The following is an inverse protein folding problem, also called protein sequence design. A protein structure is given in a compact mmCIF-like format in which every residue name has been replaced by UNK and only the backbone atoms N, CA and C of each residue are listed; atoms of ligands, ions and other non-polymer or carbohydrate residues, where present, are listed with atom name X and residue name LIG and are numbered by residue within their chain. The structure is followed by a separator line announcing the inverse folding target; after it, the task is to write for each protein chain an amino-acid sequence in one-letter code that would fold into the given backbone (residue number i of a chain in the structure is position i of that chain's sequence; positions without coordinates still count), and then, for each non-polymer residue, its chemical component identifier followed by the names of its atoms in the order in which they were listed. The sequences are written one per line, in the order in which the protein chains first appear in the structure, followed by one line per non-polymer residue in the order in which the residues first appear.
data_IF_367249424318
#
_entry.id   IF_367249424318
#
_cell.length_a   1.000
_cell.length_b   1.000
_cell.length_c   1.000
_cell.angle_alpha   90.00
_cell.angle_beta   90.00
_cell.angle_gamma   90.00
#
_symmetry.space_group_name_H-M   'P 1'
#
loop_
_entity.id
_entity.type
_entity.pdbx_description
1 polymer ?
#
# COMPACT_ATOMS: atom_id res chain seq x y z
N UNK A 1 -28.39 3.23 -9.13
CA UNK A 1 -28.20 2.82 -7.67
C UNK A 1 -28.41 4.37 -7.17
N UNK A 2 -29.40 4.94 -6.27
CA UNK A 2 -29.09 6.09 -5.32
C UNK A 2 -27.80 6.20 -4.56
N UNK A 3 -27.44 7.75 -4.75
CA UNK A 3 -26.38 8.49 -4.19
C UNK A 3 -26.20 7.89 -2.91
N UNK A 4 -25.11 7.66 -2.98
CA UNK A 4 -24.47 7.87 -1.27
C UNK A 4 -23.53 9.47 -1.14
N UNK A 5 -24.45 10.11 0.16
CA UNK A 5 -23.23 10.65 0.36
C UNK A 5 -23.32 10.72 2.34
N UNK A 6 -22.88 11.81 2.57
CA UNK A 6 -21.82 11.86 4.04
C UNK A 6 -23.25 12.98 4.96
N UNK A 7 -23.89 12.42 6.03
CA UNK A 7 -24.56 13.31 6.78
C UNK A 7 -24.20 12.99 8.00
N UNK A 8 -23.86 14.40 8.82
CA UNK A 8 -23.20 14.11 10.33
C UNK A 8 -21.69 12.88 9.83
N UNK A 9 -21.29 12.02 10.48
CA UNK A 9 -20.65 10.85 10.73
C UNK A 9 -21.22 9.80 9.57
N UNK A 10 -22.06 9.72 9.11
CA UNK A 10 -23.16 8.46 8.79
C UNK A 10 -23.23 8.42 7.33
N UNK A 11 -22.94 7.44 6.85
CA UNK A 11 -23.31 7.18 4.93
C UNK A 11 -24.16 6.93 5.04
N UNK A 12 -25.47 8.00 4.16
CA UNK A 12 -26.39 7.70 4.20
C UNK A 12 -27.03 7.87 2.20
N UNK A 13 -28.06 7.13 1.98
CA UNK A 13 -28.32 7.29 0.70
C UNK A 13 -29.71 8.38 0.37
N UNK A 14 -30.11 8.43 -0.99
CA UNK A 14 -31.03 9.99 -1.21
C UNK A 14 -32.07 9.47 -0.19
N UNK A 15 -32.66 8.50 0.53
CA UNK A 15 -34.10 8.47 1.28
C UNK A 15 -33.83 8.65 2.42
N UNK A 16 -32.42 9.25 3.31
CA UNK A 16 -31.84 9.22 4.62
C UNK A 16 -31.72 8.39 5.13
N UNK A 17 -31.18 6.88 4.62
CA UNK A 17 -31.35 5.80 5.75
C UNK A 17 -29.81 5.94 5.55
N UNK A 18 -29.37 5.30 6.68
CA UNK A 18 -27.98 5.57 6.91
C UNK A 18 -27.69 4.30 6.96
N UNK A 19 -26.48 3.87 6.27
CA UNK A 19 -26.36 2.55 5.20
C UNK A 19 -24.93 2.15 5.97
N UNK A 20 -24.81 0.74 6.15
CA UNK A 20 -23.41 0.06 6.76
C UNK A 20 -23.20 -0.92 5.51
N UNK A 21 -22.04 -0.39 5.10
CA UNK A 21 -21.35 -0.80 3.81
C UNK A 21 -20.29 -2.07 4.43
N UNK A 22 -20.96 -3.25 3.64
CA UNK A 22 -20.64 -4.97 3.77
C UNK A 22 -20.15 -5.29 2.61
N UNK A 23 -18.79 -5.59 2.67
CA UNK A 23 -18.59 -5.77 1.25
C UNK A 23 -16.58 -7.11 1.27
N UNK A 24 -16.01 -6.46 0.23
CA UNK A 24 -15.02 -7.86 0.00
C UNK A 24 -14.17 -6.65 -0.81
N UNK A 25 -12.81 -6.94 -0.51
CA UNK A 25 -11.60 -6.53 -1.49
C UNK A 25 -11.63 -7.23 -2.95
N UNK A 26 -11.75 -6.72 -3.80
CA UNK A 26 -12.10 -7.31 -5.02
C UNK A 26 -11.08 -7.09 -6.05
N UNK A 27 -9.55 -7.36 -6.11
CA UNK A 27 -9.31 -8.79 -5.32
C UNK A 27 -7.68 -8.36 -5.37
N UNK A 28 -7.25 -9.30 -4.57
CA UNK A 28 -5.54 -9.37 -3.92
C UNK A 28 -4.82 -10.39 -5.64
N UNK A 29 -5.56 -10.48 -6.52
CA UNK A 29 -5.16 -11.47 -8.00
C UNK A 29 -5.18 -10.09 -8.91
N UNK A 30 -5.64 -8.88 -8.92
CA UNK A 30 -5.51 -7.56 -9.44
C UNK A 30 -3.68 -7.11 -8.82
N UNK A 31 -3.45 -7.19 -8.52
CA UNK A 31 -2.16 -6.61 -7.77
C UNK A 31 -0.66 -7.26 -8.89
N UNK A 32 -1.13 -8.36 -9.99
CA UNK A 32 0.10 -8.30 -10.40
C UNK A 32 -0.65 -8.66 -11.94
N UNK A 33 0.34 -8.03 -12.72
CA UNK A 33 -0.53 -8.46 -14.41
C UNK A 33 -0.81 -9.69 -15.13
N UNK A 34 -2.10 -9.79 -15.43
CA UNK A 34 -2.87 -10.94 -15.97
C UNK A 34 -1.91 -12.03 -16.76
N UNK A 35 -1.01 -11.42 -17.31
CA UNK A 35 -0.08 -11.93 -18.52
C UNK A 35 1.00 -10.74 -18.88
N UNK A 36 2.22 -11.56 -19.23
CA UNK A 36 2.55 -13.10 -18.73
C UNK A 36 2.69 -12.86 -17.28
N UNK A 37 2.09 -14.37 -17.03
CA UNK A 37 2.29 -15.02 -15.70
C UNK A 37 3.54 -15.23 -15.49
N UNK A 38 4.53 -15.03 -14.61
CA UNK A 38 5.82 -15.21 -14.14
C UNK A 38 6.35 -14.57 -12.68
N UNK A 39 6.94 -15.84 -12.48
CA UNK A 39 7.75 -15.20 -11.24
C UNK A 39 8.99 -14.69 -11.60
N UNK A 40 9.76 -13.79 -10.19
CA UNK A 40 10.51 -12.78 -10.49
C UNK A 40 11.76 -13.04 -10.88
N UNK A 41 12.14 -14.49 -11.18
CA UNK A 41 13.41 -14.97 -11.43
C UNK A 41 13.91 -14.90 -13.12
N UNK A 42 12.28 -15.39 -13.61
CA UNK A 42 12.11 -15.38 -15.01
C UNK A 42 12.33 -14.04 -15.47
N UNK A 43 13.22 -13.86 -16.49
CA UNK A 43 13.77 -12.56 -17.29
C UNK A 43 12.73 -11.39 -17.83
N UNK A 44 11.90 -12.50 -17.92
CA UNK A 44 10.14 -11.55 -19.03
C UNK A 44 9.79 -11.04 -17.67
N UNK A 45 9.69 -10.97 -16.02
CA UNK A 45 9.49 -10.30 -15.37
C UNK A 45 9.96 -8.88 -15.00
N UNK A 46 11.24 -8.63 -15.84
CA UNK A 46 11.69 -7.32 -16.16
C UNK A 46 11.08 -6.36 -17.38
N UNK A 47 10.39 -7.35 -18.03
CA UNK A 47 10.14 -6.67 -18.99
C UNK A 47 8.17 -5.86 -19.30
N UNK A 48 8.52 -5.00 -18.25
CA UNK A 48 7.04 -4.39 -17.43
C UNK A 48 6.75 -3.33 -18.30
N UNK A 49 7.11 -3.35 -19.79
CA UNK A 49 6.38 -2.83 -20.52
C UNK A 49 5.04 -3.14 -21.55
N UNK A 50 5.74 -5.09 -21.39
CA UNK A 50 5.02 -5.64 -22.46
C UNK A 50 3.57 -6.80 -21.39
N UNK A 51 3.23 -5.89 -20.37
CA UNK A 51 2.53 -6.76 -19.29
C UNK A 51 0.76 -6.21 -19.82
N UNK A 52 -0.02 -7.05 -19.45
CA UNK A 52 -1.28 -6.83 -19.72
C UNK A 52 -2.02 -7.32 -18.25
N UNK A 53 -3.08 -6.15 -17.59
CA UNK A 53 -3.67 -6.50 -16.42
C UNK A 53 -5.34 -6.51 -16.86
N UNK A 54 -5.59 -6.69 -17.92
CA UNK A 54 -7.11 -6.90 -18.73
C UNK A 54 -7.13 -8.46 -18.27
N UNK A 55 -8.09 -8.55 -17.88
CA UNK A 55 -8.83 -9.93 -17.34
C UNK A 55 -8.36 -9.71 -15.33
N UNK A 56 -8.01 -9.28 -14.65
CA UNK A 56 -7.98 -8.62 -13.36
C UNK A 56 -8.79 -8.59 -13.05
N UNK A 57 -9.71 -8.78 -11.63
CA UNK A 57 -9.47 -10.05 -11.03
C UNK A 57 -9.98 -11.14 -12.00
N UNK A 58 -10.78 -10.99 -12.93
CA UNK A 58 -10.84 -12.37 -13.15
C UNK A 58 -11.58 -11.94 -15.10
N UNK A 59 -11.87 -12.94 -15.66
CA UNK A 59 -12.12 -12.86 -17.20
C UNK A 59 -13.46 -12.11 -17.30
N UNK A 60 -13.68 -11.28 -18.09
CA UNK A 60 -15.27 -9.85 -18.02
C UNK A 60 -16.36 -11.33 -18.62
N UNK A 61 -16.30 -12.43 -19.20
CA UNK A 61 -17.54 -13.62 -19.05
C UNK A 61 -17.37 -14.22 -17.35
N UNK A 62 -16.99 -14.07 -16.28
CA UNK A 62 -16.45 -14.78 -15.33
C UNK A 62 -17.76 -13.93 -14.53
N UNK A 63 -17.74 -12.76 -14.71
CA UNK A 63 -18.03 -12.00 -14.03
C UNK A 63 -19.20 -11.45 -13.37
N UNK A 64 -21.01 -12.52 -14.34
CA UNK A 64 -21.74 -12.80 -13.57
C UNK A 64 -22.09 -13.90 -12.49
N UNK A 65 -21.33 -14.61 -12.88
CA UNK A 65 -20.72 -16.16 -11.70
C UNK A 65 -20.28 -15.29 -9.93
N UNK A 66 -19.35 -14.82 -10.61
CA UNK A 66 -18.60 -13.85 -9.33
C UNK A 66 -19.63 -13.20 -8.39
N UNK A 67 -19.91 -12.23 -9.53
CA UNK A 67 -20.81 -11.24 -9.09
C UNK A 67 -22.24 -11.90 -8.00
N UNK A 68 -22.76 -12.35 -8.56
CA UNK A 68 -24.10 -13.44 -8.03
C UNK A 68 -23.98 -14.18 -6.85
N UNK A 69 -22.49 -15.01 -6.71
CA UNK A 69 -22.12 -15.29 -5.81
C UNK A 69 -21.96 -14.49 -4.14
N UNK A 70 -21.10 -13.24 -4.40
CA UNK A 70 -20.93 -11.81 -3.53
C UNK A 70 -22.31 -12.14 -3.22
N UNK A 71 -23.19 -11.56 -4.51
CA UNK A 71 -24.52 -10.58 -4.23
C UNK A 71 -25.64 -11.75 -2.92
N UNK A 72 -25.47 -13.38 -3.50
CA UNK A 72 -26.18 -14.36 -2.41
C UNK A 72 -25.50 -14.71 -1.06
N UNK A 73 -24.02 -14.54 -0.87
CA UNK A 73 -23.64 -14.04 0.53
C UNK A 73 -23.85 -12.77 1.54
N UNK A 74 -25.20 -11.96 0.80
CA UNK A 74 -25.88 -10.64 1.17
C UNK A 74 -24.60 -9.27 1.07
N UNK A 75 -23.50 -9.09 0.00
CA UNK A 75 -22.90 -8.68 -0.06
C UNK A 75 -23.15 -7.44 -0.95
N UNK A 76 -22.83 -5.77 -0.60
CA UNK A 76 -23.24 -4.70 -1.10
C UNK A 76 -22.17 -3.73 -1.12
N UNK A 77 -21.14 -4.38 -1.04
CA UNK A 77 -19.66 -2.93 -1.31
C UNK A 77 -18.92 -3.86 -1.49
N UNK A 78 -18.40 -3.41 -2.44
CA UNK A 78 -16.94 -3.37 -3.38
C UNK A 78 -15.58 -2.82 -2.79
N UNK A 79 -14.47 -3.06 -2.26
CA UNK A 79 -13.50 -1.88 -2.46
C UNK A 79 -12.50 -2.83 -3.62
N UNK A 80 -12.37 -2.05 -4.61
CA UNK A 80 -12.23 -2.59 -6.38
C UNK A 80 -10.13 -2.15 -6.19
N UNK A 81 -9.19 -3.38 -6.48
CA UNK A 81 -8.23 -3.04 -5.98
C UNK A 81 -7.64 -2.66 -7.86
N UNK A 82 -6.99 -1.54 -7.49
CA UNK A 82 -6.22 -1.62 -8.97
C UNK A 82 -4.88 -0.65 -8.84
N UNK A 83 -3.85 -1.09 -9.34
CA UNK A 83 -2.23 -0.68 -9.15
C UNK A 83 -2.45 0.69 -10.06
N UNK A 84 -1.20 1.63 -9.92
CA UNK A 84 -0.91 2.48 -10.44
C UNK A 84 -0.09 1.43 -11.83
N UNK A 85 0.37 0.45 -12.03
CA UNK A 85 1.31 -0.59 -12.77
C UNK A 85 0.09 -0.51 -13.85
N UNK A 86 -1.32 -1.25 -13.91
CA UNK A 86 -2.22 -1.79 -14.48
C UNK A 86 -3.05 -0.26 -15.34
N UNK A 87 -3.13 1.20 -14.91
CA UNK A 87 -3.45 2.27 -15.65
C UNK A 87 -2.04 2.26 -16.56
N UNK A 88 -0.86 1.99 -16.27
CA UNK A 88 0.55 3.21 -16.60
C UNK A 88 1.28 2.21 -16.65
N UNK A 89 1.84 0.93 -17.28
CA UNK A 89 2.89 -0.22 -17.06
C UNK A 89 3.77 0.21 -18.35
N UNK A 90 3.49 0.96 -18.95
CA UNK A 90 4.43 1.42 -20.01
C UNK A 90 5.52 2.40 -20.06
N UNK A 91 5.14 3.46 -19.36
CA UNK A 91 6.01 4.42 -19.06
C UNK A 91 5.24 5.76 -18.57
N UNK A 92 5.58 6.92 -18.30
CA UNK A 92 5.10 8.29 -17.84
C UNK A 92 3.71 8.98 -19.31
N UNK A 93 2.55 8.76 -18.92
CA UNK A 93 1.43 9.48 -19.57
C UNK A 93 0.97 8.77 -20.50
N UNK A 94 1.71 7.41 -20.51
CA UNK A 94 1.29 5.92 -21.27
C UNK A 94 0.24 5.15 -20.84
N UNK A 95 -0.98 5.48 -21.14
CA UNK A 95 -2.14 4.79 -20.05
C UNK A 95 -2.77 3.64 -21.12
N UNK A 96 -3.10 2.48 -20.51
CA UNK A 96 -3.27 1.12 -20.94
C UNK A 96 -4.89 1.22 -21.26
N UNK A 97 -5.65 1.31 -22.11
CA UNK A 97 -7.00 1.91 -22.62
C UNK A 97 -7.74 0.88 -22.58
N UNK A 98 -7.29 -0.56 -23.37
CA UNK A 98 -7.66 -1.79 -22.95
C UNK A 98 -7.80 -2.13 -21.26
N UNK A 99 -7.19 -1.48 -20.08
CA UNK A 99 -6.98 -1.99 -19.31
C UNK A 99 -8.63 -0.88 -18.39
N UNK A 100 -8.17 0.15 -18.94
CA UNK A 100 -9.24 1.12 -18.69
C UNK A 100 -10.99 0.84 -18.83
N UNK A 101 -10.98 0.19 -20.41
CA UNK A 101 -12.51 -0.12 -20.50
C UNK A 101 -12.60 -1.49 -20.34
N UNK A 102 -12.06 -2.36 -19.78
CA UNK A 102 -11.82 -4.03 -18.99
C UNK A 102 -12.44 -3.58 -17.74
N UNK A 103 -11.90 -3.05 -16.55
CA UNK A 103 -12.01 -2.31 -15.28
C UNK A 103 -13.09 -1.85 -15.35
N UNK A 104 -13.47 -0.82 -16.42
CA UNK A 104 -15.28 0.17 -16.46
C UNK A 104 -16.46 -1.33 -16.51
N UNK A 105 -15.65 -2.28 -17.36
CA UNK A 105 -17.23 -2.82 -17.67
C UNK A 105 -17.13 -4.00 -16.30
N UNK A 106 -16.22 -4.45 -15.92
CA UNK A 106 -16.40 -5.24 -14.61
C UNK A 106 -16.99 -4.30 -13.28
N UNK A 107 -16.33 -3.12 -13.12
CA UNK A 107 -17.24 -2.43 -11.95
C UNK A 107 -18.64 -1.83 -12.81
N UNK A 108 -18.95 -1.89 -14.05
CA UNK A 108 -20.50 -1.65 -14.68
C UNK A 108 -21.15 -2.93 -14.28
N UNK A 109 -20.72 -4.08 -14.28
CA UNK A 109 -21.31 -5.24 -13.94
C UNK A 109 -21.56 -5.01 -12.72
N UNK A 110 -20.67 -5.06 -11.39
CA UNK A 110 -20.69 -4.87 -10.35
C UNK A 110 -22.10 -4.03 -9.86
N UNK A 111 -22.12 -2.96 -10.45
CA UNK A 111 -23.31 -1.96 -9.93
C UNK A 111 -24.86 -2.79 -10.47
N UNK A 112 -25.04 -3.36 -11.56
CA UNK A 112 -25.96 -4.16 -12.17
C UNK A 112 -26.22 -5.31 -11.30
N UNK A 113 -25.03 -5.56 -10.03
CA UNK A 113 -25.73 -7.02 -8.95
C UNK A 113 -25.69 -5.81 -8.05
N UNK A 114 -26.24 -4.59 -8.21
CA UNK A 114 -26.43 -3.83 -6.90
C UNK A 114 -25.32 -3.54 -5.60
N UNK A 115 -24.04 -3.88 -6.28
CA UNK A 115 -22.71 -3.44 -5.67
C UNK A 115 -22.40 -1.92 -5.38
N UNK A 116 -22.15 -1.22 -4.51
CA UNK A 116 -21.53 -0.05 -4.49
C UNK A 116 -19.86 -0.19 -4.29
N UNK A 117 -19.34 -0.20 -5.11
CA UNK A 117 -17.95 0.34 -5.75
C UNK A 117 -17.04 1.40 -4.99
N UNK A 118 -15.95 1.35 -4.11
CA UNK A 118 -15.22 1.98 -3.62
C UNK A 118 -13.40 1.94 -4.63
N UNK A 119 -13.00 2.83 -5.58
CA UNK A 119 -12.07 2.51 -6.05
C UNK A 119 -10.65 2.67 -4.67
N UNK A 120 -9.85 1.50 -5.16
CA UNK A 120 -8.67 1.15 -4.47
C UNK A 120 -7.30 1.17 -5.44
N UNK A 121 -6.57 2.87 -5.01
CA UNK A 121 -5.23 2.76 -5.56
C UNK A 121 -4.32 2.10 -4.86
N UNK A 122 -4.22 0.28 -5.28
CA UNK A 122 -3.22 -0.23 -4.09
C UNK A 122 -2.17 -0.35 -4.42
N UNK A 123 -1.20 -0.49 -3.56
CA UNK A 123 -0.14 -1.00 -3.59
C UNK A 123 0.48 -1.46 -2.84
N UNK A 124 1.44 -2.47 -2.40
CA UNK A 124 1.84 -2.57 -1.17
C UNK A 124 3.58 -3.13 -1.40
N UNK A 125 4.15 -1.69 -0.42
CA UNK A 125 5.84 -1.80 -0.66
C UNK A 125 6.17 -1.33 -1.73
N UNK A 126 5.59 0.14 -2.32
CA UNK A 126 5.91 0.75 -3.48
C UNK A 126 5.26 -0.08 -4.99
N UNK A 127 6.01 -1.20 -5.08
CA UNK A 127 6.14 -1.95 -6.81
C UNK A 127 6.03 -3.56 -6.51
N UNK A 128 6.03 -3.86 -7.35
CA UNK A 128 6.21 -5.38 -7.73
C UNK A 128 8.00 -5.73 -7.69
N UNK A 129 8.38 -4.90 -8.27
CA UNK A 129 10.30 -4.57 -8.41
C UNK A 129 10.91 -4.31 -7.04
N UNK A 130 10.26 -4.31 -5.94
CA UNK A 130 10.21 -3.73 -4.22
C UNK A 130 9.92 -4.58 -3.34
N UNK A 131 9.33 -6.13 -4.38
CA UNK A 131 8.85 -7.18 -3.44
C UNK A 131 7.19 -7.35 -3.07
N UNK A 132 6.06 -6.27 -3.32
CA UNK A 132 5.22 -6.05 -3.25
C UNK A 132 4.25 -6.06 -4.92
N UNK A 133 3.64 -4.66 -4.87
CA UNK A 133 2.57 -4.17 -5.83
C UNK A 133 2.62 -2.74 -6.13
N UNK A 134 1.76 -2.37 -7.08
CA UNK A 134 1.53 -0.95 -6.86
C UNK A 134 2.26 0.13 -7.93
N UNK A 135 2.87 0.71 -7.64
CA UNK A 135 3.90 1.10 -8.93
C UNK A 135 4.49 0.61 -10.11
N UNK A 136 4.14 1.36 -11.65
CA UNK A 136 5.17 0.51 -12.33
C UNK A 136 6.48 0.99 -12.04
N UNK A 137 7.01 -0.50 -12.81
CA UNK A 137 8.75 -0.19 -12.93
C UNK A 137 9.55 0.90 -13.48
N UNK A 138 9.08 1.88 -14.26
CA UNK A 138 9.65 2.75 -14.77
C UNK A 138 9.53 4.01 -13.55
N UNK A 139 9.00 4.14 -12.79
CA UNK A 139 8.92 4.91 -11.47
C UNK A 139 10.27 4.96 -10.57
N UNK A 140 11.01 3.75 -10.63
CA UNK A 140 12.04 2.94 -10.15
C UNK A 140 13.21 3.65 -11.24
N UNK A 141 13.36 3.17 -12.53
CA UNK A 141 13.61 3.45 -12.97
C UNK A 141 14.18 5.12 -13.02
N UNK A 142 13.32 6.00 -13.43
CA UNK A 142 13.19 7.37 -13.36
C UNK A 142 14.01 7.61 -12.29
N UNK A 143 14.06 7.10 -11.21
CA UNK A 143 15.19 7.54 -10.19
C UNK A 143 16.29 7.57 -10.00
N UNK A 144 16.48 6.24 -10.98
CA UNK A 144 17.69 6.46 -11.11
C UNK A 144 18.13 3.92 -11.15
N UNK A 145 16.93 3.71 -10.58
CA UNK A 145 17.64 2.31 -10.13
C UNK A 145 17.63 1.79 -11.21
N UNK A 146 18.19 -0.07 -10.88
CA UNK A 146 18.29 -0.47 -11.87
C UNK A 146 17.60 -2.24 -11.58
N UNK A 147 16.50 -2.13 -12.33
CA UNK A 147 15.21 -3.35 -11.37
C UNK A 147 16.07 -4.55 -11.07
N UNK A 148 16.85 -4.80 -12.14
CA UNK A 148 17.52 -6.11 -12.23
C UNK A 148 18.44 -6.39 -10.75
N UNK A 149 19.04 -4.91 -10.21
CA UNK A 149 20.01 -4.82 -9.50
C UNK A 149 19.45 -4.94 -7.87
N UNK A 150 18.12 -4.98 -7.92
CA UNK A 150 17.30 -5.26 -6.35
C UNK A 150 17.60 -5.47 -5.50
N UNK A 151 18.03 -7.32 -6.14
CA UNK A 151 18.08 -8.47 -4.90
C UNK A 151 19.06 -8.20 -4.69
N UNK A 152 20.22 -8.67 -6.03
CA UNK A 152 21.99 -8.54 -5.41
C UNK A 152 22.59 -7.74 -4.27
N UNK A 153 22.22 -6.12 -5.00
CA UNK A 153 22.32 -5.57 -3.49
C UNK A 153 21.64 -5.45 -2.26
N UNK A 154 20.48 -5.87 -1.86
CA UNK A 154 19.55 -5.78 -1.02
C UNK A 154 18.71 -4.79 -0.75
N UNK A 155 18.81 -3.43 -2.04
CA UNK A 155 17.63 -2.74 -2.15
C UNK A 155 16.93 -3.20 -1.99
N UNK A 156 15.86 -4.08 -2.23
CA UNK A 156 14.78 -4.77 -2.37
C UNK A 156 14.64 -6.38 -2.15
N UNK A 157 13.69 -7.16 -1.15
CA UNK A 157 13.66 -8.62 -1.34
C UNK A 157 12.42 -9.14 -2.77
N UNK A 158 12.79 -9.68 -3.01
CA UNK A 158 11.64 -10.29 -4.30
C UNK A 158 11.09 -11.64 -3.51
N UNK A 159 9.61 -11.83 -3.98
CA UNK A 159 9.13 -13.33 -3.60
C UNK A 159 10.17 -14.79 -3.71
N UNK A 160 10.50 -15.08 -5.15
CA UNK A 160 11.27 -16.08 -6.07
C UNK A 160 12.37 -16.51 -5.06
N UNK A 161 13.39 -15.12 -4.11
CA UNK A 161 14.59 -15.20 -3.34
C UNK A 161 14.48 -16.34 -2.24
N UNK A 162 13.28 -16.64 -1.80
CA UNK A 162 12.68 -17.44 -0.63
C UNK A 162 11.89 -18.90 -1.35
N UNK A 163 12.39 -19.37 -2.22
CA UNK A 163 10.98 -20.55 -3.12
C UNK A 163 10.48 -21.71 -1.96
N UNK A 164 11.19 -21.97 -0.66
CA UNK A 164 11.36 -23.01 -0.14
C UNK A 164 10.62 -22.89 1.58
N UNK A 165 10.55 -21.44 1.94
CA UNK A 165 10.21 -21.07 2.99
C UNK A 165 10.18 -19.67 3.53
N UNK A 166 10.01 -18.80 2.86
CA UNK A 166 10.15 -17.28 3.23
C UNK A 166 9.31 -17.38 4.65
N UNK A 167 10.42 -16.31 5.53
CA UNK A 167 9.69 -16.17 6.72
C UNK A 167 8.59 -15.55 6.48
N UNK A 168 7.45 -15.90 7.35
CA UNK A 168 6.63 -15.43 7.57
C UNK A 168 6.22 -13.83 7.24
N UNK A 169 6.15 -13.31 6.33
CA UNK A 169 6.03 -11.93 6.14
C UNK A 169 7.01 -11.29 5.75
N UNK A 170 7.82 -11.87 5.09
CA UNK A 170 9.46 -11.37 4.53
C UNK A 170 9.21 -9.91 3.86
N UNK A 171 8.29 -9.69 2.95
CA UNK A 171 7.73 -8.54 2.24
C UNK A 171 7.52 -7.54 3.17
N UNK A 172 7.10 -7.44 4.63
CA UNK A 172 6.78 -6.19 5.08
C UNK A 172 8.11 -5.23 5.38
N UNK A 173 9.61 -6.55 5.87
CA UNK A 173 10.83 -5.96 5.79
C UNK A 173 11.77 -5.28 5.34
N UNK A 174 10.74 -4.98 3.47
CA UNK A 174 11.27 -4.26 2.87
C UNK A 174 10.70 -3.05 2.70
N UNK A 175 9.78 -2.65 3.44
CA UNK A 175 9.47 -0.81 3.90
C UNK A 175 10.63 -0.04 4.45
N UNK A 176 11.62 -0.91 4.81
CA UNK A 176 13.31 -0.33 5.60
C UNK A 176 13.95 -0.58 4.58
N UNK A 177 13.88 -0.68 3.43
CA UNK A 177 15.01 -1.03 2.43
C UNK A 177 15.06 -0.33 1.64
N UNK A 178 16.00 -0.05 0.76
CA UNK A 178 16.56 1.35 -0.06
C UNK A 178 15.77 1.52 -0.87
N UNK A 179 15.13 1.01 -2.07
CA UNK A 179 14.12 1.08 -2.78
C UNK A 179 13.16 1.96 -2.59
N UNK A 180 11.79 0.76 -1.60
CA UNK A 180 10.97 1.73 -1.43
C UNK A 180 10.68 2.71 -0.26
N UNK A 181 11.92 2.60 0.45
CA UNK A 181 11.95 4.28 1.70
C UNK A 181 12.22 4.70 0.77
N UNK A 182 13.31 4.59 -0.48
CA UNK A 182 13.64 5.92 -0.94
C UNK A 182 12.26 6.22 -1.74
N UNK A 183 11.36 5.43 -2.71
CA UNK A 183 10.33 6.27 -3.57
C UNK A 183 9.09 6.50 -2.68
N UNK A 184 8.91 5.87 -1.50
CA UNK A 184 8.14 7.00 -0.68
C UNK A 184 8.44 8.35 -0.07
N UNK A 185 9.82 8.18 0.14
CA UNK A 185 10.57 10.03 0.65
C UNK A 185 10.44 10.52 -0.10
N UNK A 186 10.74 10.05 -1.20
CA UNK A 186 10.91 11.17 -2.92
C UNK A 186 9.34 11.76 -3.19
N UNK A 187 8.24 10.48 -2.94
CA UNK A 187 7.00 10.55 -3.44
C UNK A 187 5.96 11.94 -2.46
N UNK A 188 6.44 11.73 -1.17
CA UNK A 188 5.87 12.28 -0.18
C UNK A 188 6.43 13.41 0.25
N UNK A 189 7.94 13.73 0.27
CA UNK A 189 8.66 14.67 1.15
C UNK A 189 10.30 15.06 -0.15
N UNK A 190 10.01 14.73 -1.30
CA UNK A 190 10.92 14.74 -2.33
C UNK A 190 11.43 16.05 -1.86
N UNK A 191 10.89 17.06 -2.18
CA UNK A 191 11.31 18.29 -2.63
C UNK A 191 11.71 19.10 -0.60
N UNK A 192 11.58 18.21 -0.17
CA UNK A 192 12.26 18.85 1.24
C UNK A 192 13.55 17.74 1.60
N UNK A 193 13.59 16.87 1.26
CA UNK A 193 14.48 15.80 1.46
C UNK A 193 15.53 15.13 0.84
N UNK A 194 15.14 16.27 -0.79
CA UNK A 194 15.72 15.53 -1.90
C UNK A 194 16.31 16.43 -2.81
N UNK A 195 16.13 17.49 -2.73
CA UNK A 195 15.71 18.82 -3.52
C UNK A 195 16.80 18.79 -5.15
N UNK A 196 17.71 18.09 -4.69
CA UNK A 196 18.68 18.01 -6.22
C UNK A 196 18.10 16.69 -6.75
N UNK A 197 17.25 16.46 -6.24
CA UNK A 197 16.90 14.92 -7.10
C UNK A 197 15.95 15.40 -8.31
N UNK A 198 15.74 15.38 -9.34
CA UNK A 198 15.39 15.98 -10.75
C UNK A 198 15.08 14.47 -11.66
N UNK A 199 14.25 14.50 -12.44
CA UNK A 199 13.46 13.71 -12.93
C UNK A 199 12.58 14.18 -14.76
N UNK A 200 13.30 14.49 -15.81
CA UNK A 200 13.13 15.01 -16.88
C UNK A 200 12.62 16.73 -16.45
N UNK A 201 13.95 17.08 -15.45
CA UNK A 201 14.15 18.45 -15.53
C UNK A 201 13.17 19.03 -14.11
N UNK A 202 11.46 18.55 -13.87
CA UNK A 202 11.22 18.31 -12.56
C UNK A 202 11.64 17.73 -11.31
N UNK A 203 11.33 18.52 -10.01
CA UNK A 203 11.28 17.98 -8.96
C UNK A 203 10.97 16.58 -8.99
N UNK A 204 11.40 15.54 -8.20
CA UNK A 204 11.14 13.89 -7.74
C UNK A 204 9.50 14.22 -7.66
N UNK A 205 9.09 14.70 -6.67
CA UNK A 205 7.76 14.72 -5.80
C UNK A 205 6.85 14.97 -6.79
N UNK A 206 7.31 16.69 -7.37
CA UNK A 206 6.52 16.63 -8.15
C UNK A 206 6.20 15.61 -9.35
N UNK A 207 6.83 14.78 -9.80
CA UNK A 207 7.28 14.13 -10.80
C UNK A 207 6.33 13.12 -10.52
N UNK A 208 6.67 12.41 -9.80
CA UNK A 208 5.68 10.97 -8.82
C UNK A 208 4.07 11.43 -8.90
N UNK A 209 3.65 12.57 -8.10
CA UNK A 209 2.81 12.49 -7.70
C UNK A 209 1.83 12.91 -8.28
N UNK A 210 2.76 13.93 -9.70
CA UNK A 210 1.63 14.33 -11.01
C UNK A 210 1.34 12.98 -12.01
N UNK A 211 2.22 12.07 -12.14
CA UNK A 211 2.25 10.66 -12.72
C UNK A 211 0.83 10.50 -11.74
N UNK A 212 0.90 9.82 -11.01
CA UNK A 212 0.15 8.97 -9.86
C UNK A 212 -1.10 9.98 -10.12
N UNK A 213 -1.85 11.07 -9.66
CA UNK A 213 -3.02 11.83 -9.79
C UNK A 213 -3.38 11.60 -11.38
N UNK A 214 -2.39 11.88 -12.12
CA UNK A 214 -3.08 11.60 -14.20
C UNK A 214 -3.62 10.32 -14.04
N UNK A 215 -2.60 8.91 -13.92
CA UNK A 215 -3.30 7.76 -14.05
C UNK A 215 -4.39 7.64 -13.04
N UNK A 216 -4.81 8.14 -12.12
CA UNK A 216 -6.27 7.52 -11.12
C UNK A 216 -6.92 8.84 -12.01
N UNK A 217 -6.72 9.93 -12.28
CA UNK A 217 -7.87 10.87 -12.92
C UNK A 217 -7.83 10.31 -14.13
N UNK A 218 -7.55 9.43 -15.01
CA UNK A 218 -8.24 8.74 -16.29
C UNK A 218 -8.99 7.73 -15.97
N UNK A 219 -8.72 6.98 -15.12
CA UNK A 219 -9.54 5.86 -14.22
C UNK A 219 -10.63 6.72 -14.26
N UNK A 220 -10.73 7.52 -13.59
CA UNK A 220 -12.15 8.42 -12.41
C UNK A 220 -13.00 8.97 -13.78
N UNK A 221 -12.17 9.68 -15.03
CA UNK A 221 -12.81 10.15 -16.19
C UNK A 221 -13.57 8.81 -17.32
N UNK A 222 -13.07 7.75 -17.09
CA UNK A 222 -13.96 6.47 -17.49
C UNK A 222 -14.42 5.64 -16.66
N UNK A 223 -14.83 6.54 -15.29
CA UNK A 223 -16.05 5.83 -14.31
C UNK A 223 -17.27 6.82 -14.49
N UNK A 224 -16.98 8.11 -14.26
CA UNK A 224 -17.30 9.30 -14.05
C UNK A 224 -19.15 9.35 -14.06
N UNK A 225 -19.51 8.20 -14.98
CA UNK A 225 -20.81 7.97 -15.01
C UNK A 225 -21.93 7.01 -14.48
N UNK A 226 -20.51 6.30 -14.04
CA UNK A 226 -21.77 5.17 -13.24
C UNK A 226 -21.88 5.15 -11.86
N UNK A 227 -23.15 5.11 -11.59
CA UNK A 227 -23.37 5.10 -10.25
C UNK A 227 -23.36 4.61 -9.32
N UNK A 228 -22.82 3.58 -9.36
CA UNK A 228 -22.30 2.53 -8.67
C UNK A 228 -21.12 2.81 -7.82
N UNK A 229 -20.50 3.33 -8.17
CA UNK A 229 -18.71 4.14 -7.91
C UNK A 229 -19.13 5.51 -7.12
N UNK A 230 -18.63 4.68 -5.69
CA UNK A 230 -18.97 5.71 -4.58
C UNK A 230 -17.67 6.89 -4.00
N UNK A 231 -16.61 6.54 -4.74
CA UNK A 231 -15.40 7.44 -4.76
C UNK A 231 -14.44 6.48 -4.67
N UNK A 232 -13.21 7.28 -4.25
CA UNK A 232 -11.65 6.94 -4.03
C UNK A 232 -11.15 6.57 -3.19
N UNK A 233 -9.96 6.24 -2.81
CA UNK A 233 -9.06 6.04 -2.00
C UNK A 233 -7.68 6.81 -2.42
N UNK A 234 -6.88 7.66 -1.22
CA UNK A 234 -6.18 8.55 -1.94
C UNK A 234 -4.60 7.38 -2.19
N UNK A 235 -4.51 6.17 -1.62
CA UNK A 235 -3.26 5.49 -1.48
C UNK A 235 -3.79 4.19 -0.72
N UNK A 236 -3.21 2.98 -1.36
CA UNK A 236 -3.28 1.96 -0.16
C UNK A 236 -2.20 2.36 0.77
N UNK A 237 -2.52 1.97 1.92
CA UNK A 237 -1.31 1.91 3.09
C UNK A 237 -0.14 2.15 2.81
N UNK A 238 -0.46 3.64 3.13
CA UNK A 238 0.63 4.79 2.85
C UNK A 238 1.77 4.79 3.64
N UNK A 239 3.40 4.32 3.17
CA UNK A 239 4.40 4.52 4.17
C UNK A 239 4.81 5.90 3.59
N UNK A 240 5.28 6.20 5.18
CA UNK A 240 6.64 7.55 5.26
C UNK A 240 7.55 7.21 4.52
N UNK A 241 7.98 6.03 4.51
CA UNK A 241 9.62 5.96 3.97
C UNK A 241 10.47 6.38 5.18
N UNK A 242 10.98 7.27 4.73
CA UNK A 242 12.46 7.58 5.99
C UNK A 242 11.94 8.56 6.48
N UNK A 243 10.94 9.34 6.00
CA UNK A 243 10.15 10.92 7.09
C UNK A 243 10.13 10.64 8.31
N UNK A 244 10.97 11.31 9.21
CA UNK A 244 10.74 11.52 10.70
C UNK A 244 11.95 10.48 11.44
N UNK A 245 12.40 9.89 10.44
CA UNK A 245 13.87 8.91 11.00
C UNK A 245 14.41 9.74 11.68
N UNK A 246 14.67 9.78 12.97
CA UNK A 246 15.83 9.89 13.82
C UNK A 246 17.13 9.82 13.68
N UNK A 247 17.41 8.49 13.41
CA UNK A 247 18.41 8.05 13.38
C UNK A 247 18.91 7.01 12.12
N UNK A 248 19.98 7.33 11.01
CA UNK A 248 19.84 6.42 10.38
C UNK A 248 21.10 5.11 10.46
N UNK A 249 21.46 4.89 11.59
CA UNK A 249 22.36 3.79 11.81
C UNK A 249 21.43 2.81 12.83
N UNK A 250 20.16 3.39 13.14
CA UNK A 250 18.88 2.46 13.80
C UNK A 250 18.08 2.31 12.12
N UNK A 251 17.40 0.82 12.94
CA UNK A 251 16.14 0.80 11.70
C UNK A 251 15.17 0.83 12.60
N UNK A 252 14.25 1.88 12.31
CA UNK A 252 13.23 2.43 13.09
C UNK A 252 11.22 1.20 12.63
N UNK A 253 11.96 0.41 12.14
CA UNK A 253 11.02 -0.71 11.26
C UNK A 253 10.82 -2.00 12.26
N UNK A 254 9.82 -2.42 12.07
CA UNK A 254 9.75 -4.20 11.79
C UNK A 254 10.81 -5.26 11.95
N UNK A 255 11.21 -5.70 12.43
CA UNK A 255 12.66 -6.49 12.28
C UNK A 255 12.51 -7.62 12.90
N UNK A 256 12.68 -9.22 11.95
CA UNK A 256 12.64 -10.52 12.45
C UNK A 256 13.13 -11.43 11.18
N UNK A 257 13.92 -10.87 10.33
CA UNK A 257 14.92 -10.85 9.22
C UNK A 257 15.86 -10.07 9.08
N UNK A 258 16.64 -10.50 8.67
CA UNK A 258 18.32 -9.72 8.46
C UNK A 258 17.73 -8.55 7.42
N UNK A 259 17.29 -7.42 8.30
CA UNK A 259 16.93 -5.85 7.61
C UNK A 259 17.97 -4.97 7.77
N UNK A 260 18.86 -4.15 6.83
CA UNK A 260 19.45 -3.25 6.97
C UNK A 260 19.54 -1.70 7.63
N UNK A 261 20.01 -1.38 8.76
CA UNK A 261 20.13 0.10 8.77
C UNK A 261 19.59 1.31 7.79
N UNK A 262 19.25 2.37 7.60
CA UNK A 262 19.44 3.12 6.49
C UNK A 262 20.66 3.40 5.80
N UNK A 263 21.62 3.57 6.32
CA UNK A 263 22.77 3.54 6.75
C UNK A 263 23.22 2.76 5.46
N UNK A 264 23.08 1.53 6.34
CA UNK A 264 23.60 0.65 5.62
C UNK A 264 22.81 -0.11 4.35
N UNK A 265 21.80 0.41 3.70
CA UNK A 265 20.60 0.45 2.81
C UNK A 265 21.49 1.09 1.91
N UNK A 266 21.99 2.37 2.26
CA UNK A 266 22.11 3.31 0.97
C UNK A 266 23.94 2.41 0.73
N UNK A 267 24.69 2.40 1.65
CA UNK A 267 25.81 2.03 1.28
C UNK A 267 25.83 0.45 0.42
N UNK A 268 25.09 -0.04 0.99
CA UNK A 268 24.85 -1.48 0.13
C UNK A 268 24.20 -1.38 -1.43
N UNK A 269 23.38 -0.56 -1.26
CA UNK A 269 23.09 0.12 -2.84
C UNK A 269 24.03 0.73 -3.27
N UNK A 270 24.91 1.15 -3.32
CA UNK A 270 25.99 2.08 -3.74
C UNK A 270 27.54 0.77 -4.04
N UNK A 271 27.10 -0.39 -3.70
CA UNK A 271 27.93 -1.41 -3.93
C UNK A 271 29.13 -1.57 -2.82
N UNK A 272 28.97 -0.99 -1.67
CA UNK A 272 29.71 -1.22 -0.01
C UNK A 272 29.47 -2.19 0.57
N UNK A 273 29.71 -3.46 0.39
CA UNK A 273 29.29 -4.64 1.79
C UNK A 273 29.27 -4.63 2.88
N UNK A 274 27.68 -4.53 3.30
CA UNK A 274 27.14 -4.04 4.88
C UNK A 274 27.54 -5.50 5.67
N UNK A 275 27.33 -5.78 6.92
CA UNK A 275 27.43 -6.99 7.72
C UNK A 275 26.16 -6.32 8.57
N UNK A 276 24.86 -7.10 7.94
CA UNK A 276 23.53 -7.08 8.54
C UNK A 276 23.10 -7.80 9.79
N UNK A 277 22.77 -8.44 10.66
CA UNK A 277 22.93 -8.79 11.56
C UNK A 277 23.89 -9.48 11.08
N UNK A 278 23.45 -11.23 11.05
CA UNK A 278 24.47 -12.23 10.85
C UNK A 278 25.20 -12.56 9.41
N UNK A 279 24.27 -11.52 8.35
CA UNK A 279 24.72 -12.20 7.03
C UNK A 279 25.75 -10.70 6.48
N UNK A 280 26.58 -11.29 5.51
CA UNK A 280 27.09 -10.25 4.93
C UNK A 280 26.54 -9.93 3.46
N UNK A 281 25.83 -8.90 3.57
CA UNK A 281 24.98 -8.28 2.08
C UNK A 281 25.72 -8.26 0.83
N UNK A 282 25.55 -7.78 -0.06
CA UNK A 282 26.68 -7.29 -1.23
C UNK A 282 27.75 -7.72 -1.36
N UNK A 283 28.43 -8.83 -1.59
CA UNK A 283 29.64 -9.10 -1.36
C UNK A 283 30.39 -9.03 -2.51
N UNK A 284 29.69 -8.74 -3.92
CA UNK A 284 29.82 -8.72 -5.37
C UNK A 284 30.22 -7.15 -5.36
N UNK A 285 29.47 -6.32 -4.68
CA UNK A 285 29.84 -4.56 -4.69
C UNK A 285 29.04 -4.41 -6.07
N UNK A 286 27.49 -4.86 -6.07
CA UNK A 286 26.37 -4.43 -7.47
C UNK A 286 25.99 -3.46 -7.05
N UNK A 287 25.59 -2.46 -7.69
CA UNK A 287 25.39 -0.74 -7.18
C UNK A 287 23.62 -1.34 -7.61
N UNK A 288 22.66 -0.56 -7.06
CA UNK A 288 21.03 -0.52 -7.42
C UNK A 288 20.78 0.49 -8.23
N UNK A 289 21.55 1.14 -9.15
CA UNK A 289 22.04 1.71 -9.35
C UNK A 289 22.34 1.89 -11.47
N UNK A 290 21.57 2.63 -12.13
CA UNK A 290 21.79 2.47 -13.44
C UNK A 290 23.61 2.79 -13.67
N UNK A 291 23.92 2.72 -15.11
CA UNK A 291 25.15 3.24 -15.19
C UNK A 291 25.15 4.92 -15.66
N UNK A 292 25.92 5.84 -14.72
CA UNK A 292 26.02 6.77 -14.38
C UNK A 292 24.95 7.27 -13.47
N UNK A 293 23.96 6.25 -13.02
CA UNK A 293 22.96 7.24 -11.73
C UNK A 293 23.94 7.22 -10.72
N UNK A 294 23.88 8.08 -9.46
CA UNK A 294 24.67 7.87 -8.37
C UNK A 294 23.38 7.79 -7.44
N UNK A 295 23.66 7.39 -5.93
CA UNK A 295 22.66 6.85 -5.01
C UNK A 295 22.23 8.25 -4.97
N UNK A 296 20.56 8.47 -4.65
CA UNK A 296 19.77 9.85 -4.59
C UNK A 296 20.23 10.74 -3.31
N UNK A 297 20.22 10.03 -2.10
CA UNK A 297 20.86 10.39 -1.06
C UNK A 297 22.33 10.63 -0.31
N UNK A 298 23.31 10.20 -1.92
CA UNK A 298 24.64 10.76 -2.12
C UNK A 298 24.89 12.06 -2.27
N UNK A 299 24.10 11.96 -3.44
CA UNK A 299 23.83 13.29 -4.18
C UNK A 299 22.95 14.89 -3.48
N UNK A 300 22.55 14.20 -2.37
CA UNK A 300 21.43 15.17 -1.68
C UNK A 300 22.21 15.46 -0.33
N UNK A 301 23.79 14.74 0.04
CA UNK A 301 24.37 15.41 1.07
C UNK A 301 24.21 14.34 2.39
N UNK A 302 23.25 13.23 2.26
CA UNK A 302 23.14 12.55 3.38
C UNK A 302 24.33 11.56 3.92
N UNK A 303 25.12 10.72 2.92
CA UNK A 303 26.18 10.22 3.30
C UNK A 303 27.63 10.35 2.39
N UNK A 304 28.32 10.23 2.41
CA UNK A 304 29.77 10.26 1.34
C UNK A 304 30.68 9.03 1.44
N UNK A 305 31.59 9.23 0.95
CA UNK A 305 32.93 8.51 1.14
C UNK A 305 34.41 9.19 1.48
N UNK A 306 34.33 8.90 2.69
CA UNK A 306 36.00 9.43 3.26
C UNK A 306 37.22 9.33 2.22
N UNK A 307 38.08 9.90 2.80
CA UNK A 307 39.38 10.16 2.21
C UNK A 307 40.14 8.32 1.77
N UNK A 308 39.41 7.52 2.76
CA UNK A 308 40.34 6.01 2.90
C UNK A 308 39.30 5.61 1.84
N UNK A 309 38.47 5.80 1.13
CA UNK A 309 37.26 5.31 0.59
C UNK A 309 36.06 4.23 1.27
N UNK A 310 35.62 4.83 2.06
CA UNK A 310 34.64 4.17 3.09
C UNK A 310 33.64 5.14 2.78
N UNK A 311 32.60 4.75 3.03
CA UNK A 311 31.24 5.08 3.25
C UNK A 311 31.11 5.57 4.66
N UNK A 312 30.37 7.07 4.87
CA UNK A 312 29.85 7.59 6.19
C UNK A 312 28.83 8.71 6.25
N UNK A 313 28.11 7.91 7.10
CA UNK A 313 26.72 9.39 7.19
C UNK A 313 27.05 10.36 7.35
N UNK A 314 27.27 11.55 7.17
CA UNK A 314 27.49 12.97 7.12
C UNK A 314 26.15 13.54 8.20
N UNK A 315 24.81 13.32 8.06
CA UNK A 315 23.93 13.66 8.62
C UNK A 315 23.57 12.63 9.23
N UNK A 316 22.97 11.80 10.56
CA UNK A 316 22.25 10.82 11.14
C UNK A 316 21.20 11.21 11.04
N UNK A 317 20.59 12.59 11.47
CA UNK A 317 19.24 12.69 11.68
C UNK A 317 18.73 13.29 10.59
N UNK A 318 18.94 13.40 9.16
CA UNK A 318 18.38 13.73 8.19
C UNK A 318 17.00 14.26 8.06
N UNK A 319 16.44 13.34 8.21
CA UNK A 319 14.78 13.25 7.77
C UNK A 319 14.19 13.29 8.85
N UNK A 320 14.89 14.32 10.18
CA UNK A 320 14.03 14.88 11.01
C UNK A 320 14.09 16.32 11.00
N UNK A 321 15.50 17.02 10.58
CA UNK A 321 16.01 18.43 10.55
C UNK A 321 14.81 19.52 9.97
N UNK A 322 14.31 19.36 9.42
CA UNK A 322 12.93 20.00 8.78
C UNK A 322 12.12 20.05 9.68
N UNK A 323 11.52 19.41 10.70
CA UNK A 323 10.95 18.74 11.05
C UNK A 323 9.03 18.58 10.83
N UNK A 324 9.19 17.99 9.11
CA UNK A 324 7.95 17.48 8.99
C UNK A 324 7.74 16.12 9.38
N UNK A 325 6.21 16.32 9.29
CA UNK A 325 5.88 15.05 9.60
C UNK A 325 5.26 14.31 8.19
N UNK A 326 5.00 13.12 8.36
CA UNK A 326 4.28 12.61 7.46
C UNK A 326 2.98 12.34 7.63
N UNK A 327 2.22 12.55 9.00
CA UNK A 327 0.87 12.02 9.23
C UNK A 327 0.50 13.63 9.20
N UNK A 328 1.01 14.82 9.38
CA UNK A 328 0.89 16.10 9.55
C UNK A 328 0.57 17.25 8.35
N UNK A 329 1.94 16.53 7.87
CA UNK A 329 2.46 17.59 6.88
C UNK A 329 1.82 16.87 5.76
N UNK A 330 2.83 15.78 4.78
CA UNK A 330 3.10 15.59 3.90
C UNK A 330 2.28 14.66 2.76
N UNK A 331 1.07 13.72 4.19
CA UNK A 331 0.79 12.91 3.19
C UNK A 331 -1.21 13.63 3.40
N UNK A 332 -1.29 14.28 4.31
CA UNK A 332 -2.00 15.25 3.99
C UNK A 332 -2.28 16.81 2.79
N UNK A 333 -1.22 16.95 2.28
CA UNK A 333 -1.00 17.73 1.43
C UNK A 333 -0.60 17.45 -0.13
N UNK A 334 -0.44 15.83 -0.06
CA UNK A 334 -0.97 14.62 -0.91
C UNK A 334 -2.22 13.99 -1.62
N UNK A 335 -3.05 13.96 0.10
CA UNK A 335 -4.90 13.73 -0.05
C UNK A 335 -5.48 14.75 -1.02
N UNK A 336 -5.04 15.92 -0.18
CA UNK A 336 -5.88 17.24 -0.99
C UNK A 336 -5.35 17.47 -2.15
N UNK A 337 -4.14 17.14 -2.63
CA UNK A 337 -4.18 17.47 -4.13
C UNK A 337 -4.59 16.51 -5.35
N UNK A 338 -4.57 15.23 -4.66
CA UNK A 338 -5.20 13.82 -5.14
C UNK A 338 -6.59 14.15 -5.05
N UNK A 339 -7.63 14.48 -3.81
CA UNK A 339 -8.43 15.02 -3.91
C UNK A 339 -9.62 15.66 -5.14
N UNK A 340 -8.86 16.94 -5.04
CA UNK A 340 -8.87 18.11 -5.84
C UNK A 340 -9.10 17.36 -7.54
N UNK A 341 -8.12 16.52 -7.81
CA UNK A 341 -7.98 16.08 -9.27
C UNK A 341 -9.51 15.39 -9.11
N UNK A 342 -9.75 13.95 -8.42
CA UNK A 342 -10.69 13.45 -8.88
C UNK A 342 -12.10 14.39 -8.32
N UNK A 343 -12.80 15.14 -7.63
CA UNK A 343 -13.75 15.63 -7.35
C UNK A 343 -14.02 16.95 -8.24
N UNK A 344 -12.75 17.08 -9.21
CA UNK A 344 -13.10 18.02 -10.36
C UNK A 344 -13.62 17.30 -11.79
N UNK A 345 -12.89 15.92 -11.77
CA UNK A 345 -14.00 14.93 -12.66
C UNK A 345 -15.12 14.20 -11.95
N UNK A 346 -15.36 14.19 -10.82
CA UNK A 346 -16.63 13.48 -10.16
C UNK A 346 -17.06 14.12 -8.85
N UNK A 347 -17.67 15.43 -8.97
CA UNK A 347 -17.87 16.60 -7.58
C UNK A 347 -18.59 15.25 -6.77
N UNK A 348 -19.29 14.04 -6.92
CA UNK A 348 -19.67 13.46 -5.71
C UNK A 348 -18.74 12.71 -5.41
N UNK A 349 -17.68 12.54 -5.41
CA UNK A 349 -16.43 11.21 -5.26
C UNK A 349 -16.67 11.46 -3.67
N UNK A 350 -17.02 10.58 -3.08
CA UNK A 350 -16.39 10.39 -1.55
C UNK A 350 -14.68 10.18 -1.19
N UNK A 351 -14.12 10.88 -0.73
CA UNK A 351 -12.45 10.72 -0.88
C UNK A 351 -12.27 9.65 0.65
N UNK A 352 -11.77 8.69 0.36
CA UNK A 352 -11.44 7.89 1.38
C UNK A 352 -9.49 7.86 1.70
N UNK A 353 -9.32 8.30 2.83
CA UNK A 353 -8.05 8.56 3.69
C UNK A 353 -8.06 7.46 4.69
N UNK A 354 -6.48 6.97 4.76
CA UNK A 354 -5.87 5.84 5.80
C UNK A 354 -4.67 6.62 6.42
N UNK A 355 -3.90 6.00 7.66
CA UNK A 355 -2.91 6.20 8.22
C UNK A 355 -1.99 5.16 7.98
N UNK A 356 -0.69 5.25 8.08
CA UNK A 356 -0.01 4.69 7.65
C UNK A 356 -0.28 3.43 8.84
N UNK A 357 -0.02 2.15 8.71
CA UNK A 357 -0.70 0.76 9.21
C UNK A 357 0.03 1.00 10.52
N UNK A 358 -0.93 0.94 11.42
CA UNK A 358 -0.68 1.12 13.05
C UNK A 358 0.00 2.28 13.13
N UNK A 359 -0.05 3.52 12.90
CA UNK A 359 -0.14 4.51 13.39
C UNK A 359 -1.34 5.60 13.47
N UNK A 360 -1.34 6.35 14.19
CA UNK A 360 -2.83 7.32 13.89
C UNK A 360 -2.88 7.53 12.81
N UNK A 361 -4.37 8.21 12.56
CA UNK A 361 -4.96 9.18 11.99
C UNK A 361 -4.46 10.24 11.19
N UNK A 362 -4.38 10.28 10.22
CA UNK A 362 -3.74 11.67 9.09
C UNK A 362 -4.61 12.55 9.82
N UNK A 363 -3.78 13.92 9.71
CA UNK A 363 -4.29 15.55 10.42
C UNK A 363 -4.69 16.10 9.44
N UNK A 364 -6.03 15.17 9.09
CA UNK A 364 -7.12 16.13 8.19
C UNK A 364 -8.52 16.10 8.88
N UNK A 365 -9.21 17.44 9.01
CA UNK A 365 -10.20 17.03 9.22
C UNK A 365 -11.27 17.40 8.00
N UNK A 366 -12.45 17.39 8.72
CA UNK A 366 -13.77 17.66 8.20
C UNK A 366 -13.42 19.59 7.76
N UNK A 367 -13.97 19.47 6.67
CA UNK A 367 -13.89 20.41 5.52
C UNK A 367 -12.59 20.90 4.82
N UNK A 368 -11.43 19.79 5.16
CA UNK A 368 -10.09 19.84 4.92
C UNK A 368 -10.17 19.15 3.16
N UNK A 369 -10.97 18.92 2.99
CA UNK A 369 -11.68 17.52 1.72
C UNK A 369 -13.21 17.82 1.63
N UNK A 370 -13.90 17.78 0.09
CA UNK A 370 -14.75 17.42 0.21
C UNK A 370 -15.47 16.44 0.47
N UNK A 371 -16.64 15.45 1.30
CA UNK A 371 -16.91 14.37 1.10
C UNK A 371 -15.88 13.46 1.67
N UNK A 372 -15.16 13.89 2.54
CA UNK A 372 -13.85 13.15 3.60
C UNK A 372 -14.61 11.96 4.15
N UNK A 373 -13.93 10.95 4.13
CA UNK A 373 -14.32 9.30 4.93
C UNK A 373 -12.33 9.07 5.51
N UNK A 374 -13.18 8.35 6.54
CA UNK A 374 -11.99 7.52 7.14
C UNK A 374 -11.81 5.87 6.39
N UNK A 375 -10.65 5.44 6.05
CA UNK A 375 -10.88 4.08 5.73
C UNK A 375 -9.41 2.98 6.33
N UNK A 376 -9.55 3.27 8.07
CA UNK A 376 -8.25 2.42 8.59
C UNK A 376 -8.42 1.13 8.01
N UNK A 377 -7.26 0.53 8.39
CA UNK A 377 -7.56 -1.48 8.36
C UNK A 377 -7.07 -2.19 9.47
N UNK A 378 -7.28 -2.97 10.21
CA UNK A 378 -7.18 -3.79 10.90
C UNK A 378 -6.64 -5.06 10.62
N UNK A 379 -5.89 -5.93 11.65
CA UNK A 379 -5.98 -7.12 11.57
C UNK A 379 -5.51 -7.68 13.04
N UNK A 380 -6.06 -8.95 13.14
CA UNK A 380 -5.52 -9.93 14.19
C UNK A 380 -3.93 -10.19 14.27
N UNK A 381 -3.11 -9.26 14.60
CA UNK A 381 -1.68 -9.13 14.63
C UNK A 381 -1.15 -10.37 14.58
N UNK A 382 -1.16 -11.42 15.66
CA UNK A 382 -0.98 -12.80 15.56
C UNK A 382 -1.03 -13.30 14.76
N UNK A 383 -2.81 -13.63 14.19
CA UNK A 383 -3.27 -14.74 13.51
C UNK A 383 -3.02 -14.23 12.03
N UNK A 384 -2.32 -13.05 11.88
CA UNK A 384 -1.92 -12.76 10.28
C UNK A 384 -0.15 -13.05 10.44
N UNK A 385 0.27 -12.70 11.36
CA UNK A 385 1.44 -12.86 11.49
C UNK A 385 2.67 -14.10 11.46
N UNK A 386 1.60 -15.11 12.28
CA UNK A 386 2.07 -16.62 12.20
C UNK A 386 1.61 -17.16 11.30
N UNK A 387 0.37 -16.97 10.50
CA UNK A 387 -0.45 -17.48 9.89
C UNK A 387 -1.28 -18.56 10.97
N UNK A 388 -0.94 -18.34 11.96
CA UNK A 388 -1.46 -19.40 12.72
C UNK A 388 -2.82 -18.38 14.10
N UNK A 389 -3.91 -19.35 14.24
CA UNK A 389 -4.81 -19.22 15.38
C UNK A 389 -4.95 -19.80 16.44
N UNK A 390 -4.80 -18.83 16.92
CA UNK A 390 -4.52 -19.47 19.02
C UNK A 390 -5.58 -18.86 19.44
N UNK A 391 -6.52 -20.22 20.21
CA UNK A 391 -7.82 -19.50 20.71
C UNK A 391 -7.57 -18.06 22.05
N UNK A 392 -6.64 -18.43 22.78
CA UNK A 392 -5.87 -17.86 24.08
C UNK A 392 -4.98 -17.11 23.71
N UNK A 393 -4.15 -16.62 22.57
CA UNK A 393 -3.51 -15.69 22.69
C UNK A 393 -3.20 -14.59 21.30
N UNK A 394 -3.26 -13.60 21.60
CA UNK A 394 -3.32 -12.36 20.51
C UNK A 394 -2.84 -11.25 20.87
N UNK A 395 -3.06 -10.04 20.08
CA UNK A 395 -1.96 -9.03 20.32
C UNK A 395 -2.42 -7.60 20.31
N UNK A 396 -2.18 -6.79 20.78
CA UNK A 396 -3.12 -5.64 20.81
C UNK A 396 -1.56 -5.03 20.03
N UNK A 397 -2.16 -4.49 18.30
CA UNK A 397 -1.30 -3.87 17.65
C UNK A 397 -0.83 -2.31 17.51
N UNK A 398 -1.71 -1.45 18.30
CA UNK A 398 -1.74 -0.44 18.92
C UNK A 398 -0.52 -0.14 19.62
N UNK A 399 -0.79 -1.22 21.06
CA UNK A 399 0.03 -1.08 22.14
C UNK A 399 0.74 -1.72 22.22
N UNK A 400 1.74 -2.59 20.73
CA UNK A 400 2.59 -3.71 21.34
C UNK A 400 2.93 -4.48 21.79
N UNK A 401 1.57 -5.28 22.72
CA UNK A 401 2.03 -5.67 23.47
C UNK A 401 0.96 -6.85 23.62
N UNK A 402 1.16 -8.63 23.98
CA UNK A 402 0.10 -9.74 23.99
C UNK A 402 -1.02 -9.59 24.62
N UNK A 403 -1.79 -10.35 24.28
CA UNK A 403 -2.91 -10.15 25.19
C UNK A 403 -3.38 -11.56 25.42
N UNK A 404 -3.60 -12.01 26.58
CA UNK A 404 -3.88 -13.86 26.73
C UNK A 404 -5.08 -14.06 27.57
N UNK A 405 -5.67 -15.07 26.81
CA UNK A 405 -7.62 -15.17 27.04
C UNK A 405 -8.48 -14.76 25.73
N UNK A 406 -9.72 -15.55 25.96
CA UNK A 406 -10.10 -15.46 24.68
C UNK A 406 -11.11 -13.58 24.81
N UNK A 407 -11.84 -14.00 26.00
CA UNK A 407 -12.29 -12.64 26.58
C UNK A 407 -11.24 -11.13 26.59
N UNK A 408 -10.00 -11.33 27.23
CA UNK A 408 -9.32 -10.55 26.90
C UNK A 408 -8.62 -10.18 25.60
N UNK A 409 -8.85 -10.46 24.74
CA UNK A 409 -8.57 -10.73 23.67
C UNK A 409 -9.84 -9.82 22.43
N UNK A 410 -11.09 -10.49 22.77
CA UNK A 410 -12.30 -10.03 22.39
C UNK A 410 -12.32 -8.64 22.87
N UNK A 411 -12.06 -7.98 24.26
CA UNK A 411 -12.11 -6.54 24.52
C UNK A 411 -10.86 -5.69 24.11
N UNK A 412 -10.07 -6.50 23.64
CA UNK A 412 -8.65 -5.74 23.25
C UNK A 412 -9.29 -5.39 21.91
N UNK A 413 -9.83 -6.34 20.74
CA UNK A 413 -10.25 -5.67 19.46
C UNK A 413 -11.04 -4.87 19.57
N UNK A 414 -11.87 -4.94 20.38
CA UNK A 414 -13.04 -4.28 20.11
C UNK A 414 -12.48 -2.69 20.86
N UNK A 415 -11.21 -2.41 21.67
CA UNK A 415 -10.48 -1.51 22.56
C UNK A 415 -9.79 -0.49 21.42
N UNK A 416 -9.16 -1.63 20.61
CA UNK A 416 -8.50 -1.39 19.21
C UNK A 416 -9.31 -0.34 18.14
N UNK A 417 -10.51 -1.07 17.67
CA UNK A 417 -11.61 -0.53 16.77
C UNK A 417 -12.05 0.64 17.25
N UNK A 418 -12.43 1.21 18.65
CA UNK A 418 -13.23 2.23 18.87
C UNK A 418 -11.76 3.20 19.19
N UNK A 419 -10.81 3.01 18.98
CA UNK A 419 -9.67 3.57 18.41
C UNK A 419 -9.93 4.32 17.65
N UNK A 420 -10.44 4.12 16.21
CA UNK A 420 -10.42 4.53 14.74
C UNK A 420 -11.93 5.36 14.86
N UNK A 421 -13.02 4.74 15.63
CA UNK A 421 -14.08 5.27 16.04
C UNK A 421 -13.81 7.09 16.29
N UNK A 422 -12.47 6.75 17.81
CA UNK A 422 -12.49 8.00 18.17
C UNK A 422 -11.24 8.88 17.66
N UNK A 423 -10.97 8.53 16.23
CA UNK A 423 -10.00 8.88 15.75
C UNK A 423 -10.67 9.99 14.99
N UNK A 424 -11.59 9.13 14.13
CA UNK A 424 -12.61 9.85 12.96
C UNK A 424 -13.58 11.05 13.61
N UNK A 425 -14.41 10.80 14.41
CA UNK A 425 -15.23 11.65 15.71
C UNK A 425 -14.29 13.14 16.70
N UNK A 426 -13.20 12.75 16.77
CA UNK A 426 -12.44 13.66 17.25
C UNK A 426 -11.40 14.14 16.77
N UNK A 427 -10.41 13.43 15.88
CA UNK A 427 -9.13 14.04 15.67
C UNK A 427 -9.59 14.09 14.29
N UNK A 428 -10.47 14.12 13.02
CA UNK A 428 -10.92 13.93 12.17
C UNK A 428 -12.03 15.36 12.11
N UNK A 429 -12.91 15.73 13.29
CA UNK A 429 -13.60 16.47 12.74
C UNK A 429 -14.95 15.58 12.94
N UNK A 430 -15.05 14.30 13.17
CA UNK A 430 -16.55 13.58 12.65
C UNK A 430 -16.89 13.32 11.35
N UNK A 431 -15.89 12.71 10.52
CA UNK A 431 -16.06 12.14 9.62
C UNK A 431 -16.46 10.28 9.55
N UNK A 432 -17.25 10.08 8.81
CA UNK A 432 -18.01 8.45 8.15
C UNK A 432 -16.29 7.71 8.65
N UNK A 433 -16.60 6.29 9.07
CA UNK A 433 -15.47 5.44 9.01
C UNK A 433 -16.13 3.99 8.39
N UNK A 434 -15.15 3.65 7.32
CA UNK A 434 -15.21 2.56 6.78
C UNK A 434 -14.09 1.32 7.04
N UNK A 435 -14.07 0.70 7.57
CA UNK A 435 -12.71 -0.53 8.04
C UNK A 435 -12.43 -1.05 6.45
N UNK A 436 -11.48 -0.85 5.91
CA UNK A 436 -11.14 -0.86 4.67
C UNK A 436 -10.16 -2.14 3.85
N UNK A 437 -9.92 -2.84 5.21
CA UNK A 437 -9.35 -3.73 5.53
C UNK A 437 -9.23 -4.67 6.44
N UNK A 438 -9.98 -6.07 6.30
CA UNK A 438 -9.56 -6.90 7.90
C UNK A 438 -9.42 -8.35 7.00
N UNK A 439 -8.92 -9.08 7.72
CA UNK A 439 -8.60 -10.80 7.58
C UNK A 439 -7.85 -11.47 8.21
N UNK A 440 -8.16 -12.97 7.80
CA UNK A 440 -6.65 -13.62 8.09
C UNK A 440 -6.29 -14.60 6.83
N UNK A 441 -5.24 -14.76 6.71
CA UNK A 441 -4.63 -15.72 6.09
C UNK A 441 -6.11 -17.15 5.73
N UNK A 442 -5.81 -17.88 4.87
CA UNK A 442 -6.84 -18.92 4.81
C UNK A 442 -5.80 -19.99 4.93
N UNK A 443 -4.60 -20.21 4.56
CA UNK A 443 -3.52 -21.27 5.01
C UNK A 443 -3.37 -21.06 6.36
N UNK A 444 -3.94 -21.32 7.22
CA UNK A 444 -4.09 -21.13 8.76
C UNK A 444 -3.42 -22.59 9.13
N UNK A 445 -1.86 -22.73 9.70
CA UNK A 445 -1.60 -23.98 10.53
C UNK A 445 -0.63 -25.15 9.31
N UNK A 446 -1.32 -24.46 7.87
CA UNK A 446 -0.80 -25.32 6.92
C UNK A 446 -0.48 -24.60 5.73
N UNK A 447 0.44 -25.04 4.80
CA UNK A 447 0.96 -24.08 3.69
C UNK A 447 -0.13 -24.82 2.34
N UNK A 448 -0.98 -26.03 2.25
CA UNK A 448 -1.73 -26.20 1.18
C UNK A 448 -2.68 -26.89 1.53
N UNK A 449 -4.00 -25.73 0.54
CA UNK A 449 -5.23 -25.99 0.37
C UNK A 449 -6.51 -26.42 1.81
N UNK A 450 -7.13 -25.83 1.40
CA UNK A 450 -8.04 -25.55 2.42
C UNK A 450 -9.20 -26.85 2.54
N UNK A 451 -8.57 -27.74 3.72
CA UNK A 451 -9.95 -29.18 3.83
C UNK A 451 -10.69 -28.78 4.67
N UNK A 452 -11.71 -29.89 4.61
CA UNK A 452 -12.58 -29.09 5.68
C UNK A 452 -12.49 -28.69 7.47
N UNK A 453 -11.13 -29.81 7.82
CA UNK A 453 -11.16 -29.06 9.43
C UNK A 453 -10.17 -27.47 9.46
N UNK A 454 -9.54 -27.23 8.20
CA UNK A 454 -8.99 -25.82 7.77
C UNK A 454 -10.22 -24.85 7.98
N UNK A 455 -11.43 -25.24 7.15
CA UNK A 455 -12.33 -24.07 7.16
C UNK A 455 -12.86 -23.72 8.51
N UNK A 456 -13.34 -24.68 9.38
CA UNK A 456 -13.69 -24.41 11.27
C UNK A 456 -12.84 -23.17 11.44
N UNK A 457 -11.57 -23.86 11.60
CA UNK A 457 -10.27 -22.77 12.13
C UNK A 457 -10.78 -21.65 11.80
N UNK A 458 -10.05 -21.28 10.40
CA UNK A 458 -10.79 -20.04 9.25
C UNK A 458 -12.00 -19.52 9.88
N UNK A 459 -13.15 -20.21 9.49
CA UNK A 459 -14.13 -19.72 10.97
C UNK A 459 -14.26 -19.00 11.92
N UNK A 460 -13.18 -19.79 12.98
CA UNK A 460 -13.27 -19.58 14.40
C UNK A 460 -12.35 -18.17 14.45
N UNK A 461 -11.01 -18.38 13.43
CA UNK A 461 -10.29 -16.97 13.41
C UNK A 461 -11.46 -15.97 12.73
N UNK A 462 -12.01 -15.68 11.76
CA UNK A 462 -12.46 -14.67 11.51
C UNK A 462 -13.99 -14.18 12.16
N UNK A 463 -14.30 -15.33 13.00
CA UNK A 463 -15.87 -14.97 13.67
C UNK A 463 -15.15 -13.88 14.75
N UNK A 464 -13.61 -14.50 15.70
CA UNK A 464 -13.19 -13.42 16.69
C UNK A 464 -12.86 -12.50 15.81
N UNK A 465 -13.06 -11.93 14.93
CA UNK A 465 -12.82 -10.67 14.46
C UNK A 465 -13.57 -9.74 14.00
N UNK A 466 -14.71 -10.60 13.48
CA UNK A 466 -16.41 -10.31 13.21
C UNK A 466 -17.07 -10.01 14.66
N UNK A 467 -17.15 -11.06 15.95
CA UNK A 467 -17.52 -10.48 17.21
C UNK A 467 -16.95 -9.23 17.42
N UNK A 468 -15.85 -8.50 17.08
CA UNK A 468 -14.97 -7.18 17.32
C UNK A 468 -15.65 -6.65 17.02
N UNK A 469 -15.98 -6.07 15.96
CA UNK A 469 -17.01 -5.52 14.83
C UNK A 469 -18.32 -5.22 15.30
#
# INVERSE_FOLDING_TARGET
MLALTIHNNQFVDAYGRTLMLRGVNLAGSSKIPFAPRVESDDARFYDYKNVSFVGRPFALRDADEHLERLRAWGLTFLRFVVTWEAIAPRGPNEYDAEYLDYARAVIQKAGEYGMRVLIDPHQDVWSRFTGGDGAPGWTLEAVGFDLRNMTPTGAALLHHTHPRRPPLLVWATNYARLAPATMFTLFFAGDTFAPATRIDGLPAQEFLQTRYIAAFSKLAERLRDLDCVVGYEVMNEPSRGYIGWRNLYSSQQYRYWPTPSPAQAMFLGSGFPQRVWWKMANRERARAWRDGCECVWKQNGVWDVNARGEPRVLHPDYFTRVGTSFARDAYPAFAKRFARAIQSIDPRALIFVQGEPGEAAPALHRGDIPNLAYAPHWYDGITLMARRYWHHLGADMLKRRLVLGAGAIQRSFAAQLAVFRHEANVAMGGVPTLLGEFGIPFDLHQPALLRRADEMLATRALDRSFRAL
#
